data_IF_680955126809
#
_entry.id   IF_680955126809
#
_cell.length_a   1.000
_cell.length_b   1.000
_cell.length_c   1.000
_cell.angle_alpha   90.00
_cell.angle_beta   90.00
_cell.angle_gamma   90.00
#
_symmetry.space_group_name_H-M   'P 1'
#
loop_
_entity.id
_entity.type
_entity.pdbx_description
1 polymer ?
#
# COMPACT_ATOMS: atom_id res chain seq x y z
N UNK A 1 8.63 17.85 1.13
CA UNK A 1 8.65 16.70 -0.48
C UNK A 1 7.25 15.20 -0.04
N UNK A 2 6.29 15.11 -0.59
CA UNK A 2 5.19 14.11 -0.75
C UNK A 2 5.99 13.08 -0.89
N UNK A 3 5.90 11.53 -0.82
CA UNK A 3 6.60 10.76 -1.68
C UNK A 3 5.39 10.32 -2.69
N UNK A 4 5.36 9.92 -3.93
CA UNK A 4 4.86 9.73 -4.55
C UNK A 4 4.66 8.74 -5.21
N UNK A 5 3.85 7.44 -5.68
CA UNK A 5 3.83 6.59 -6.21
C UNK A 5 2.93 5.91 -7.20
N UNK A 6 2.79 5.67 -7.95
CA UNK A 6 2.14 3.89 -8.48
C UNK A 6 2.04 2.97 -8.59
N UNK A 7 1.37 2.05 -7.81
CA UNK A 7 1.22 0.90 -6.89
C UNK A 7 0.33 0.07 -7.20
N UNK A 8 0.31 -0.78 -6.76
CA UNK A 8 -1.01 -2.24 -6.53
C UNK A 8 -1.23 -2.18 -5.72
N UNK A 9 -2.72 -2.07 -5.32
CA UNK A 9 -3.08 -1.93 -3.73
C UNK A 9 -4.50 -3.04 -4.21
N UNK A 10 -4.63 -3.85 -3.08
CA UNK A 10 -5.61 -5.10 -2.91
C UNK A 10 -6.49 -3.97 -2.59
N UNK A 11 -7.63 -4.43 -3.22
CA UNK A 11 -9.03 -3.62 -3.09
C UNK A 11 -10.23 -4.61 -3.23
N UNK A 12 -10.66 -5.01 -2.52
CA UNK A 12 -12.23 -6.22 -2.25
C UNK A 12 -11.14 -7.53 -3.69
N UNK A 13 -10.50 -7.87 -2.68
CA UNK A 13 -9.24 -9.44 -3.58
C UNK A 13 -9.23 -8.67 -4.86
N UNK A 14 -9.12 -7.52 -5.34
CA UNK A 14 -8.20 -7.38 -6.58
C UNK A 14 -7.09 -6.30 -6.49
N UNK A 15 -6.15 -6.98 -7.33
CA UNK A 15 -4.97 -6.31 -7.78
C UNK A 15 -5.85 -4.79 -8.27
N UNK A 16 -5.65 -3.44 -7.62
CA UNK A 16 -5.65 -2.55 -8.87
C UNK A 16 -4.73 -1.39 -8.68
N UNK A 17 -4.40 -1.26 -9.63
CA UNK A 17 -2.93 0.32 -10.05
C UNK A 17 -3.94 1.47 -9.00
N UNK A 18 -2.89 2.23 -8.21
CA UNK A 18 -3.18 3.01 -7.74
C UNK A 18 -2.20 4.31 -7.53
N UNK A 19 -2.88 5.42 -7.31
CA UNK A 19 -1.87 6.33 -7.28
C UNK A 19 -1.41 6.91 -5.54
N UNK A 20 -0.43 6.36 -5.04
CA UNK A 20 -0.50 6.84 -3.47
C UNK A 20 0.40 7.90 -3.09
N UNK A 21 0.27 8.76 -2.19
CA UNK A 21 1.24 9.44 -1.96
C UNK A 21 0.93 9.60 -0.31
N UNK A 22 2.68 9.98 0.23
CA UNK A 22 2.81 9.52 1.64
C UNK A 22 3.10 11.02 1.38
N UNK A 23 2.37 11.88 2.61
CA UNK A 23 2.53 13.33 2.61
C UNK A 23 3.89 13.23 4.07
N UNK A 24 3.95 14.47 4.59
CA UNK A 24 5.09 14.42 5.04
C UNK A 24 4.19 14.98 6.46
N UNK A 25 2.66 14.81 7.28
CA UNK A 25 2.20 14.74 8.19
C UNK A 25 2.78 13.30 8.77
N UNK A 26 2.57 12.22 7.69
CA UNK A 26 2.36 10.98 7.96
C UNK A 26 1.34 10.28 7.77
N UNK A 27 -0.06 11.04 6.39
CA UNK A 27 -0.60 10.59 5.84
C UNK A 27 -0.39 9.55 4.42
N UNK A 28 -0.70 8.42 4.59
CA UNK A 28 -1.65 7.73 3.05
C UNK A 28 -2.85 8.04 2.49
N UNK A 29 -2.03 8.80 1.25
CA UNK A 29 -3.34 8.99 0.66
C UNK A 29 -3.62 8.56 -1.07
N UNK A 30 -4.79 7.47 -0.85
CA UNK A 30 -5.19 6.73 -1.86
C UNK A 30 -5.76 7.32 -2.82
N UNK A 31 -5.27 7.80 -3.86
CA UNK A 31 -5.85 8.38 -5.54
C UNK A 31 -6.24 7.50 -6.93
N UNK A 32 -6.82 8.04 -7.41
CA UNK A 32 -7.22 7.98 -8.74
C UNK A 32 -6.02 7.99 -9.58
N UNK A 33 -5.53 9.04 -9.71
CA UNK A 33 -4.52 9.61 -10.26
C UNK A 33 -4.52 11.01 -9.71
N UNK A 34 -2.43 11.75 -10.04
CA UNK A 34 -2.08 12.41 -9.96
C UNK A 34 -2.90 14.00 -9.24
N UNK A 35 -3.85 13.98 -10.07
CA UNK A 35 -5.03 15.38 -9.61
C UNK A 35 -6.23 15.20 -9.17
N UNK A 36 -6.75 13.90 -9.16
CA UNK A 36 -7.88 13.57 -8.40
C UNK A 36 -7.65 13.59 -6.99
N UNK A 37 -8.77 13.86 -6.26
CA UNK A 37 -8.64 14.10 -5.03
C UNK A 37 -8.49 12.70 -3.99
N UNK A 38 -8.55 12.55 -2.83
CA UNK A 38 -7.94 11.01 -2.52
C UNK A 38 -9.33 10.00 -2.30
N UNK A 39 -9.69 9.15 -2.71
CA UNK A 39 -11.18 8.15 -2.32
C UNK A 39 -10.35 7.39 -0.95
N UNK A 40 -9.23 7.46 -0.25
CA UNK A 40 -9.57 6.77 0.97
C UNK A 40 -7.97 7.92 1.39
N UNK A 41 -7.90 7.97 2.75
CA UNK A 41 -7.17 8.55 3.40
C UNK A 41 -6.65 8.37 4.84
N UNK A 42 -5.14 7.57 5.19
CA UNK A 42 -5.01 6.79 6.57
C UNK A 42 -4.01 7.44 7.23
N UNK A 43 -4.03 7.94 8.28
CA UNK A 43 -2.92 8.54 9.19
C UNK A 43 -2.01 7.79 9.61
N UNK A 44 -1.00 7.55 9.33
CA UNK A 44 -0.07 6.59 9.48
C UNK A 44 0.55 6.43 10.88
N UNK A 45 0.79 7.16 11.47
CA UNK A 45 1.30 7.94 12.61
C UNK A 45 0.43 7.38 14.02
N UNK A 46 -0.92 7.95 13.69
CA UNK A 46 -2.11 7.11 14.76
C UNK A 46 -2.43 5.60 14.56
N UNK A 47 -2.45 5.45 12.87
CA UNK A 47 -3.43 4.37 12.86
C UNK A 47 -2.57 3.39 12.10
N UNK A 48 -1.43 2.90 12.14
CA UNK A 48 -0.30 1.69 12.05
C UNK A 48 -0.23 1.19 13.13
N UNK A 49 -0.36 0.06 13.24
CA UNK A 49 0.08 -0.81 14.61
C UNK A 49 1.24 -1.52 13.86
N UNK A 50 1.42 -1.67 12.55
CA UNK A 50 2.55 -2.87 12.41
C UNK A 50 2.53 -2.46 10.84
N UNK A 51 3.97 -2.72 9.84
CA UNK A 51 4.03 -2.63 8.82
C UNK A 51 4.38 -4.13 8.76
N UNK A 52 4.12 -5.07 7.75
CA UNK A 52 4.55 -6.51 7.65
C UNK A 52 4.48 -6.86 5.88
N UNK A 53 5.77 -7.17 5.87
CA UNK A 53 6.76 -7.51 4.74
C UNK A 53 6.09 -8.71 3.83
N UNK A 54 6.03 -9.13 2.43
CA UNK A 54 5.32 -9.95 1.96
C UNK A 54 5.46 -11.09 1.94
N UNK A 55 6.83 -11.18 2.47
CA UNK A 55 7.28 -12.54 2.46
C UNK A 55 6.67 -13.11 3.92
N UNK A 56 6.85 -11.96 5.24
CA UNK A 56 5.95 -12.61 6.75
C UNK A 56 4.42 -13.05 6.14
N UNK A 57 3.98 -12.65 4.90
CA UNK A 57 2.39 -12.15 5.19
C UNK A 57 2.22 -13.80 4.59
N UNK A 58 1.49 -14.97 5.62
CA UNK A 58 1.42 -16.25 5.45
C UNK A 58 0.08 -16.72 3.90
N UNK A 59 -1.16 -15.57 4.36
CA UNK A 59 -2.22 -15.85 3.58
C UNK A 59 -2.29 -15.01 2.17
N UNK A 60 -0.69 -14.91 1.23
CA UNK A 60 -0.76 -13.60 0.77
C UNK A 60 -1.85 -13.75 -0.64
N UNK A 61 -2.65 -13.18 -1.13
CA UNK A 61 -3.74 -13.30 -1.96
C UNK A 61 -2.61 -13.32 -3.25
N UNK A 62 -3.29 -14.03 -4.42
CA UNK A 62 -1.90 -14.05 -5.94
C UNK A 62 -1.96 -12.93 -6.08
N UNK A 63 -1.05 -12.90 -6.04
CA UNK A 63 0.13 -11.53 -7.18
C UNK A 63 -0.55 -11.17 -8.50
N UNK A 64 -0.41 -10.39 -8.71
CA UNK A 64 -0.66 -10.33 -10.42
C UNK A 64 0.71 -10.39 -11.16
N UNK A 65 0.28 -10.70 -12.47
CA UNK A 65 1.51 -10.73 -13.39
C UNK A 65 3.00 -10.01 -13.00
N UNK A 66 3.78 -11.14 -12.74
CA UNK A 66 5.64 -10.32 -12.72
C UNK A 66 5.30 -9.97 -11.26
N UNK A 67 4.35 -9.86 -10.08
CA UNK A 67 4.65 -9.26 -8.94
C UNK A 67 5.26 -10.45 -8.42
N UNK A 68 6.08 -10.10 -7.16
CA UNK A 68 6.88 -11.06 -5.97
C UNK A 68 6.53 -10.67 -4.94
N UNK A 69 6.78 -11.39 -4.48
CA UNK A 69 6.10 -11.69 -2.75
C UNK A 69 6.96 -10.84 -1.73
N UNK A 70 8.76 -10.40 -1.94
CA UNK A 70 9.24 -9.54 -1.36
C UNK A 70 8.96 -8.31 -2.30
N UNK A 71 8.20 -7.79 -3.19
CA UNK A 71 7.58 -6.78 -3.36
C UNK A 71 6.45 -6.07 -3.01
N UNK A 72 5.57 -7.07 -2.08
CA UNK A 72 4.64 -6.53 -0.86
C UNK A 72 5.49 -5.93 0.24
N UNK A 73 4.22 -5.09 0.65
CA UNK A 73 4.49 -4.48 2.11
C UNK A 73 3.03 -4.75 2.71
N UNK A 74 1.99 -5.10 3.75
CA UNK A 74 0.73 -4.73 4.24
C UNK A 74 1.35 -3.67 5.25
N UNK A 75 0.39 -2.72 5.52
CA UNK A 75 0.11 -1.94 6.98
C UNK A 75 -1.12 -2.24 7.40
N UNK A 76 -0.63 -3.06 8.49
CA UNK A 76 -2.22 -3.35 9.34
C UNK A 76 -2.51 -1.85 10.31
N UNK A 77 -3.70 -1.81 10.23
CA UNK A 77 -4.47 -0.96 10.46
C UNK A 77 -5.29 -1.08 11.59
N UNK A 78 -5.97 -0.47 12.48
CA UNK A 78 -6.78 -0.86 13.46
C UNK A 78 -8.34 -1.24 12.92
N UNK A 79 -8.94 -2.24 13.57
CA UNK A 79 -10.04 -2.89 13.34
C UNK A 79 -9.92 -4.18 12.76
N UNK A 80 -9.16 -4.55 13.00
CA UNK A 80 -8.11 -5.89 11.74
C UNK A 80 -8.43 -5.46 10.55
N UNK A 81 -8.12 -4.28 10.00
CA UNK A 81 -8.30 -3.93 8.76
C UNK A 81 -6.69 -3.36 8.14
N UNK A 82 -6.59 -3.74 6.84
CA UNK A 82 -5.11 -3.79 6.64
C UNK A 82 -4.98 -3.50 4.91
N UNK A 83 -4.12 -2.66 4.38
CA UNK A 83 -3.63 -1.88 3.09
C UNK A 83 -2.52 -2.95 2.72
N UNK A 84 -2.75 -3.68 1.79
CA UNK A 84 -1.84 -4.33 0.78
C UNK A 84 -1.55 -3.91 -0.47
N UNK A 85 0.08 -3.42 -0.04
CA UNK A 85 0.83 -2.67 -1.35
C UNK A 85 1.92 -3.69 -2.02
N UNK A 86 1.72 -3.42 -3.18
CA UNK A 86 2.82 -4.06 -4.18
C UNK A 86 3.53 -3.03 -5.16
N UNK A 87 4.81 -3.17 -5.07
CA UNK A 87 5.62 -1.97 -5.93
C UNK A 87 6.18 -3.05 -7.01
N UNK A 88 7.24 -2.45 -7.88
CA UNK A 88 7.34 -2.94 -8.79
C UNK A 88 9.11 -3.88 -8.69
N UNK A 89 9.84 -3.13 -8.30
CA UNK A 89 11.34 -3.47 -7.41
C UNK A 89 11.46 -3.91 -5.80
N UNK A 90 11.91 -4.62 -5.66
CA UNK A 90 12.24 -5.10 -3.91
C UNK A 90 12.76 -3.79 -3.18
N UNK A 91 13.67 -3.45 -4.04
CA UNK A 91 14.64 -2.15 -3.43
C UNK A 91 13.26 -0.86 -2.95
N UNK A 92 12.06 -0.79 -3.66
CA UNK A 92 11.00 -0.11 -2.76
C UNK A 92 10.45 -0.19 -1.61
N UNK A 93 10.60 -1.05 -1.41
CA UNK A 93 10.38 -2.29 0.04
C UNK A 93 11.37 -2.11 0.88
N UNK A 94 12.16 -1.25 0.99
CA UNK A 94 13.31 -1.30 2.01
C UNK A 94 13.29 -0.13 2.14
#
# INVERSE_FOLDING_TARGET
>A
LCYIKNTYLLYRNQWKEKYVVLTMEGSLLVCRNAESPPDHVVTLQTNCELIVEGREILDLPRLPSGGRRDCCFALILPQSKFLLLLTENPDDCK
#
